data_IF_981624360641
#
_entry.id   IF_981624360641
#
_cell.length_a   1.000
_cell.length_b   1.000
_cell.length_c   1.000
_cell.angle_alpha   90.00
_cell.angle_beta   90.00
_cell.angle_gamma   90.00
#
_symmetry.space_group_name_H-M   'P 1'
#
loop_
_entity.id
_entity.type
_entity.pdbx_description
1 polymer ?
#
# COMPACT_ATOMS: atom_id res chain seq x y z
N UNK A 1 66.60 13.17 37.03
CA UNK A 1 66.26 11.78 38.34
C UNK A 1 65.09 11.39 38.33
N UNK A 2 65.10 10.60 37.32
CA UNK A 2 65.89 10.18 36.55
C UNK A 2 65.03 8.57 35.87
N UNK A 3 65.22 8.26 34.95
CA UNK A 3 64.84 7.38 33.47
C UNK A 3 63.86 6.85 33.44
N UNK A 4 62.84 6.17 32.50
CA UNK A 4 63.39 5.82 31.15
C UNK A 4 62.95 5.42 30.82
N UNK A 5 62.25 5.16 28.92
CA UNK A 5 62.57 3.81 28.29
C UNK A 5 60.90 2.60 28.72
N UNK A 6 60.31 2.64 27.78
CA UNK A 6 59.89 2.04 26.93
C UNK A 6 58.82 2.38 25.81
N UNK A 7 58.53 3.16 24.38
CA UNK A 7 59.42 2.34 23.45
C UNK A 7 58.48 1.12 22.71
N UNK A 8 57.07 1.50 22.11
CA UNK A 8 57.23 1.40 20.57
C UNK A 8 55.53 1.88 19.62
N UNK A 9 55.85 2.03 18.49
CA UNK A 9 54.42 2.21 17.18
C UNK A 9 53.36 3.00 17.70
N UNK A 10 53.40 3.95 16.71
CA UNK A 10 53.85 4.06 15.05
C UNK A 10 53.48 5.71 14.94
N UNK A 11 54.38 6.65 14.62
CA UNK A 11 55.15 7.12 13.06
C UNK A 11 53.65 7.03 12.55
N UNK A 12 53.10 8.41 12.05
CA UNK A 12 53.39 9.47 11.00
C UNK A 12 53.16 8.97 9.67
N UNK A 13 51.97 9.63 8.89
CA UNK A 13 52.04 10.18 7.55
C UNK A 13 51.44 11.39 7.60
N UNK A 14 52.13 12.60 7.21
CA UNK A 14 51.45 13.79 6.82
C UNK A 14 51.89 13.68 4.85
N UNK A 15 50.79 14.02 4.20
CA UNK A 15 51.44 14.99 3.01
C UNK A 15 51.83 13.89 1.48
N UNK A 16 51.09 13.57 1.12
CA UNK A 16 52.04 13.78 -0.59
C UNK A 16 50.48 13.91 -1.33
N UNK A 17 50.10 15.09 -2.33
CA UNK A 17 49.79 15.58 -2.46
C UNK A 17 50.41 14.77 -4.23
N UNK A 18 49.92 13.98 -5.21
CA UNK A 18 50.22 13.61 -6.24
C UNK A 18 49.49 13.68 -7.36
N UNK A 19 49.99 14.59 -8.47
CA UNK A 19 49.38 14.71 -9.74
C UNK A 19 48.56 13.61 -10.49
N UNK A 20 47.84 13.66 -11.65
CA UNK A 20 47.51 12.66 -12.03
C UNK A 20 48.64 12.54 -13.58
N UNK A 21 48.82 11.11 -13.30
CA UNK A 21 49.98 10.48 -14.73
C UNK A 21 48.98 10.38 -16.01
N UNK A 22 49.37 11.29 -17.05
CA UNK A 22 49.38 11.02 -18.67
C UNK A 22 49.23 9.75 -19.04
N UNK A 23 48.40 8.80 -19.74
CA UNK A 23 48.56 7.50 -20.09
C UNK A 23 48.49 7.87 -21.57
N UNK A 24 49.41 7.48 -22.62
CA UNK A 24 49.63 7.54 -23.77
C UNK A 24 48.64 6.30 -25.08
N UNK A 25 48.58 6.89 -26.03
CA UNK A 25 47.57 6.05 -26.35
C UNK A 25 47.97 4.70 -27.29
N UNK A 26 47.45 3.64 -27.22
CA UNK A 26 47.47 2.08 -27.89
C UNK A 26 47.33 2.73 -29.41
N UNK A 27 48.42 1.79 -30.68
CA UNK A 27 48.34 2.01 -31.69
C UNK A 27 47.22 1.04 -32.33
N UNK A 28 46.77 1.47 -33.33
CA UNK A 28 45.67 0.85 -34.43
C UNK A 28 45.99 0.07 -35.17
N UNK A 29 46.38 -0.97 -34.80
CA UNK A 29 46.71 -2.48 -35.52
C UNK A 29 46.06 -3.79 -34.97
N UNK A 30 45.89 -4.12 -33.95
CA UNK A 30 45.57 -5.16 -32.90
C UNK A 30 43.89 -6.08 -32.62
N UNK A 31 43.34 -5.14 -33.84
CA UNK A 31 41.82 -5.45 -34.31
C UNK A 31 41.44 -6.67 -35.29
N UNK A 32 42.70 -6.86 -36.25
CA UNK A 32 42.26 -7.99 -36.83
C UNK A 32 42.76 -9.21 -37.03
N UNK A 33 43.21 -9.65 -35.60
CA UNK A 33 43.55 -11.05 -35.35
C UNK A 33 42.99 -12.00 -34.51
N UNK A 34 41.53 -11.77 -33.71
CA UNK A 34 41.05 -12.33 -33.18
C UNK A 34 40.00 -12.50 -33.59
N UNK A 35 39.55 -12.84 -34.66
CA UNK A 35 38.58 -12.99 -35.61
C UNK A 35 37.78 -14.25 -35.78
N UNK A 36 38.76 -15.83 -35.96
CA UNK A 36 38.27 -16.73 -35.77
C UNK A 36 37.78 -17.40 -34.09
N UNK A 37 38.31 -17.07 -33.17
CA UNK A 37 38.32 -17.28 -32.07
C UNK A 37 36.69 -17.04 -31.01
N UNK A 38 36.46 -15.43 -31.38
CA UNK A 38 34.97 -15.46 -30.74
C UNK A 38 33.56 -15.90 -31.77
N UNK A 39 33.62 -16.47 -32.49
CA UNK A 39 32.72 -16.87 -33.39
C UNK A 39 32.02 -18.33 -32.71
N UNK A 40 32.93 -18.84 -31.97
CA UNK A 40 32.70 -20.26 -31.22
C UNK A 40 31.90 -20.03 -30.33
N UNK A 41 31.86 -19.01 -29.29
CA UNK A 41 31.93 -18.44 -28.11
C UNK A 41 30.40 -17.68 -27.98
N UNK A 42 30.12 -17.37 -29.49
CA UNK A 42 28.18 -16.58 -29.73
C UNK A 42 27.65 -17.77 -30.19
N UNK A 43 28.32 -19.08 -30.69
CA UNK A 43 27.41 -19.83 -30.94
C UNK A 43 26.38 -20.94 -29.62
N UNK A 44 27.60 -21.15 -28.53
CA UNK A 44 26.49 -21.64 -27.72
C UNK A 44 26.11 -20.98 -26.74
N UNK A 45 25.67 -19.91 -26.39
CA UNK A 45 24.76 -19.38 -25.38
C UNK A 45 23.84 -18.75 -26.64
N UNK A 46 23.46 -19.19 -27.58
CA UNK A 46 22.01 -18.69 -28.21
C UNK A 46 20.90 -19.89 -27.95
N UNK A 47 20.77 -20.48 -27.01
CA UNK A 47 20.23 -21.49 -27.14
C UNK A 47 19.33 -21.67 -25.77
N UNK A 48 19.71 -20.90 -24.54
CA UNK A 48 18.85 -20.51 -23.48
C UNK A 48 18.10 -19.23 -23.36
N UNK A 49 18.22 -18.53 -24.72
CA UNK A 49 17.25 -17.13 -24.87
C UNK A 49 16.21 -17.83 -25.58
N UNK A 50 15.70 -18.81 -25.65
CA UNK A 50 14.28 -19.00 -25.73
C UNK A 50 12.98 -19.15 -24.44
N UNK A 51 13.47 -18.20 -23.17
CA UNK A 51 12.40 -18.66 -22.68
C UNK A 51 11.92 -16.73 -22.03
N UNK A 52 12.39 -15.71 -22.48
CA UNK A 52 12.86 -14.36 -22.40
C UNK A 52 12.11 -13.54 -23.62
N UNK A 53 11.32 -14.18 -24.67
CA UNK A 53 10.68 -13.06 -25.62
C UNK A 53 9.12 -12.95 -25.50
N UNK A 54 8.74 -13.68 -23.93
CA UNK A 54 6.96 -13.36 -24.11
C UNK A 54 6.89 -11.59 -22.73
N UNK A 55 7.63 -11.10 -22.05
CA UNK A 55 7.33 -10.50 -21.05
C UNK A 55 9.41 -9.07 -21.22
N UNK A 56 9.63 -9.03 -22.60
CA UNK A 56 10.13 -7.58 -22.90
C UNK A 56 9.35 -7.17 -23.56
N UNK A 57 9.10 -5.96 -22.65
CA UNK A 57 7.95 -5.33 -23.41
C UNK A 57 8.35 -4.27 -24.76
N UNK A 58 6.66 -4.26 -25.70
CA UNK A 58 6.94 -3.58 -26.83
C UNK A 58 7.26 -2.00 -26.31
N UNK A 59 8.17 -1.90 -26.77
CA UNK A 59 8.76 -0.74 -26.72
C UNK A 59 8.43 -0.46 -28.27
N UNK A 60 7.38 0.35 -28.61
CA UNK A 60 7.46 1.50 -29.30
C UNK A 60 7.85 1.72 -30.52
N UNK A 61 7.45 0.86 -31.53
CA UNK A 61 7.83 0.80 -33.07
C UNK A 61 7.50 2.16 -33.65
N UNK A 62 6.76 3.31 -32.84
CA UNK A 62 5.98 4.19 -33.49
C UNK A 62 7.22 5.34 -32.86
N UNK A 63 8.06 5.83 -31.88
CA UNK A 63 9.36 6.37 -32.05
C UNK A 63 10.05 6.87 -32.98
N UNK A 64 10.62 5.55 -33.34
CA UNK A 64 11.71 5.57 -34.10
C UNK A 64 11.06 5.72 -35.92
N UNK A 65 9.71 5.88 -36.18
CA UNK A 65 9.11 5.84 -36.99
C UNK A 65 8.37 7.54 -37.43
N UNK A 66 8.57 8.28 -35.67
CA UNK A 66 8.05 9.68 -35.75
C UNK A 66 9.39 10.32 -36.58
N UNK A 67 10.56 10.00 -35.76
CA UNK A 67 11.87 10.77 -35.97
C UNK A 67 13.02 10.55 -36.97
N UNK A 68 12.20 9.76 -38.30
CA UNK A 68 12.66 9.41 -39.15
C UNK A 68 11.89 10.80 -40.18
N UNK A 69 10.56 11.37 -40.43
CA UNK A 69 10.15 12.53 -40.46
C UNK A 69 10.51 13.44 -40.06
N UNK A 70 11.20 13.88 -39.14
CA UNK A 70 11.81 15.14 -38.36
C UNK A 70 13.24 15.39 -39.01
N UNK A 71 13.93 14.79 -39.27
CA UNK A 71 15.36 14.98 -40.25
C UNK A 71 16.74 14.65 -39.47
N UNK A 72 16.42 14.33 -38.00
CA UNK A 72 17.56 14.46 -37.25
C UNK A 72 18.85 13.23 -38.69
N UNK A 73 19.81 13.83 -38.02
CA UNK A 73 21.33 12.85 -38.81
C UNK A 73 20.88 11.19 -37.88
N UNK A 74 21.49 10.68 -38.90
CA UNK A 74 21.67 9.15 -38.23
C UNK A 74 22.57 8.95 -37.32
N UNK A 75 23.52 9.45 -36.88
CA UNK A 75 24.36 9.61 -36.18
C UNK A 75 24.05 10.32 -34.37
N UNK A 76 23.31 11.05 -34.40
CA UNK A 76 22.64 11.48 -33.10
C UNK A 76 22.01 10.28 -32.72
N UNK A 77 21.27 9.16 -33.25
CA UNK A 77 20.44 8.16 -32.78
C UNK A 77 21.59 6.83 -32.69
N UNK A 78 21.87 6.88 -33.36
CA UNK A 78 23.59 5.89 -32.74
C UNK A 78 24.31 6.33 -31.76
N UNK A 79 24.29 7.26 -31.62
CA UNK A 79 25.31 7.73 -30.19
C UNK A 79 24.40 7.54 -28.76
N UNK A 80 23.37 8.42 -29.28
CA UNK A 80 22.14 7.88 -27.80
C UNK A 80 22.03 6.25 -27.20
N UNK A 81 21.81 5.30 -28.64
CA UNK A 81 21.05 4.45 -28.18
C UNK A 81 23.06 3.65 -27.90
N UNK A 82 23.93 3.84 -28.25
CA UNK A 82 25.18 3.18 -27.42
C UNK A 82 25.61 4.04 -26.17
N UNK A 83 25.09 5.21 -25.70
CA UNK A 83 25.24 5.52 -24.52
C UNK A 83 23.80 4.66 -23.48
N UNK A 84 23.05 4.72 -24.07
CA UNK A 84 21.59 3.67 -23.68
C UNK A 84 22.60 2.08 -22.69
N UNK A 85 22.91 1.50 -23.90
CA UNK A 85 23.53 0.58 -23.94
C UNK A 85 24.71 0.57 -22.92
N UNK A 86 25.88 1.22 -23.31
CA UNK A 86 26.91 1.24 -22.21
C UNK A 86 25.95 1.76 -20.58
N UNK A 87 25.64 2.53 -20.45
CA UNK A 87 24.49 2.59 -18.95
C UNK A 87 23.52 1.55 -18.33
N UNK A 88 23.15 0.79 -19.36
CA UNK A 88 22.63 -0.36 -18.86
C UNK A 88 23.54 -1.45 -17.97
N UNK A 89 24.61 -1.81 -19.40
CA UNK A 89 26.17 -2.64 -18.74
C UNK A 89 26.65 -2.31 -17.77
N UNK A 90 26.58 -0.64 -17.53
CA UNK A 90 27.02 -0.03 -16.03
C UNK A 90 26.44 -0.25 -14.82
N UNK A 91 25.01 -0.01 -15.29
CA UNK A 91 24.34 -0.68 -13.80
C UNK A 91 24.04 -1.93 -13.24
N UNK A 92 24.33 -2.48 -14.71
CA UNK A 92 24.57 -4.37 -14.24
C UNK A 92 25.56 -4.81 -13.18
N UNK A 93 26.93 -3.96 -13.77
CA UNK A 93 28.05 -4.18 -13.34
C UNK A 93 27.87 -3.06 -11.99
N UNK A 94 26.98 -2.45 -11.30
CA UNK A 94 26.59 -1.89 -10.04
C UNK A 94 27.57 -1.16 -9.96
N UNK A 95 27.95 -0.11 -10.85
CA UNK A 95 28.70 1.23 -11.03
C UNK A 95 28.23 2.19 -10.68
N UNK A 96 28.12 3.65 -10.16
CA UNK A 96 27.19 4.55 -9.86
C UNK A 96 27.48 5.37 -10.86
N UNK A 97 25.95 5.20 -12.16
CA UNK A 97 26.25 6.16 -13.27
C UNK A 97 25.54 7.76 -12.71
N UNK A 98 26.63 8.68 -12.35
CA UNK A 98 26.36 10.27 -12.47
C UNK A 98 26.33 10.68 -14.00
N UNK A 99 24.81 10.78 -14.39
CA UNK A 99 24.55 11.55 -15.69
C UNK A 99 23.49 12.92 -15.50
N UNK A 100 23.53 13.90 -16.46
CA UNK A 100 22.97 14.93 -15.97
C UNK A 100 21.02 14.59 -16.27
N UNK A 101 20.87 13.34 -16.75
CA UNK A 101 19.68 13.44 -16.72
C UNK A 101 19.07 11.93 -16.49
N UNK A 102 18.87 12.12 -14.89
CA UNK A 102 17.61 11.57 -14.43
C UNK A 102 16.24 12.07 -14.62
N UNK A 103 15.99 12.11 -15.59
CA UNK A 103 13.97 12.31 -15.45
C UNK A 103 13.80 11.35 -14.30
N UNK A 104 13.16 11.16 -13.79
CA UNK A 104 12.22 10.50 -13.02
C UNK A 104 11.13 9.78 -14.34
N UNK A 105 10.94 8.37 -14.12
CA UNK A 105 10.07 8.43 -15.13
C UNK A 105 8.97 8.65 -14.87
N UNK A 106 8.43 9.43 -15.40
CA UNK A 106 6.70 10.22 -15.83
C UNK A 106 5.88 8.92 -15.50
N UNK A 107 5.57 8.48 -14.49
CA UNK A 107 4.50 7.61 -14.43
C UNK A 107 3.61 8.00 -15.48
N UNK A 108 3.24 7.10 -16.44
CA UNK A 108 2.43 7.28 -17.70
C UNK A 108 0.99 7.67 -16.98
N UNK A 109 0.11 8.61 -17.59
CA UNK A 109 -1.13 9.35 -17.11
C UNK A 109 -1.50 7.55 -16.90
N UNK A 110 -2.28 7.19 -16.22
CA UNK A 110 -3.41 5.96 -15.95
C UNK A 110 -3.93 6.52 -17.18
N UNK A 111 -4.35 5.75 -18.07
CA UNK A 111 -5.53 6.30 -18.91
C UNK A 111 -6.39 6.58 -17.75
N UNK A 112 -7.53 7.37 -18.01
CA UNK A 112 -8.94 7.23 -17.45
C UNK A 112 -9.35 6.68 -17.98
N UNK A 113 -10.14 5.42 -17.88
CA UNK A 113 -11.10 4.58 -18.74
C UNK A 113 -12.03 5.78 -19.23
N UNK A 114 -12.61 5.47 -20.26
CA UNK A 114 -13.54 5.89 -21.28
C UNK A 114 -14.47 4.93 -20.64
N UNK A 115 -16.02 5.87 -20.89
CA UNK A 115 -16.93 5.48 -20.84
C UNK A 115 -17.31 4.07 -21.45
N UNK A 116 -16.92 3.86 -22.59
CA UNK A 116 -16.69 2.99 -23.53
C UNK A 116 -16.09 1.31 -23.09
N UNK A 117 -14.58 1.87 -22.45
CA UNK A 117 -14.10 0.92 -21.75
C UNK A 117 -14.66 0.51 -20.87
N UNK A 118 -15.22 1.26 -20.00
CA UNK A 118 -16.07 0.62 -18.79
C UNK A 118 -17.11 -0.39 -19.22
N UNK A 119 -17.93 0.12 -19.90
CA UNK A 119 -18.98 -0.66 -20.03
C UNK A 119 -18.45 -2.25 -21.13
N UNK A 120 -17.58 -2.03 -21.79
CA UNK A 120 -17.17 -3.06 -22.36
C UNK A 120 -16.20 -4.23 -21.20
N UNK A 121 -15.60 -3.23 -20.23
CA UNK A 121 -15.68 -4.10 -18.93
C UNK A 121 -16.34 -5.13 -18.08
N UNK A 122 -17.39 -3.77 -18.21
CA UNK A 122 -18.84 -4.29 -17.59
C UNK A 122 -19.68 -5.95 -18.53
N UNK A 123 -19.81 -5.24 -19.65
CA UNK A 123 -20.49 -6.61 -20.20
C UNK A 123 -19.57 -8.02 -20.77
N UNK A 124 -18.19 -7.81 -20.47
CA UNK A 124 -17.30 -9.08 -19.99
C UNK A 124 -17.78 -9.40 -19.09
N UNK A 125 -18.00 -9.03 -17.44
CA UNK A 125 -18.38 -9.53 -16.38
C UNK A 125 -19.74 -10.15 -16.47
N UNK A 126 -20.40 -9.59 -17.06
CA UNK A 126 -21.80 -10.23 -17.23
C UNK A 126 -21.94 -11.27 -17.93
N UNK A 127 -21.15 -11.26 -19.13
CA UNK A 127 -20.80 -12.44 -19.80
C UNK A 127 -20.36 -13.25 -18.94
N UNK A 128 -18.79 -13.72 -18.42
CA UNK A 128 -18.58 -14.30 -17.23
C UNK A 128 -19.57 -14.84 -16.39
N UNK A 129 -20.32 -14.29 -15.77
CA UNK A 129 -21.13 -14.38 -14.25
C UNK A 129 -22.37 -15.34 -15.31
N UNK A 130 -22.56 -15.72 -16.41
CA UNK A 130 -23.32 -16.76 -17.31
C UNK A 130 -22.77 -17.80 -17.43
N UNK A 131 -21.45 -17.69 -17.19
CA UNK A 131 -20.73 -19.00 -17.24
C UNK A 131 -20.72 -20.34 -15.98
N UNK A 132 -21.59 -21.15 -15.58
CA UNK A 132 -22.28 -22.49 -14.76
C UNK A 132 -20.53 -22.65 -14.16
N UNK A 133 -19.71 -22.57 -15.12
CA UNK A 133 -18.35 -23.26 -14.07
C UNK A 133 -17.03 -22.20 -14.12
N UNK A 134 -17.77 -21.05 -13.29
CA UNK A 134 -16.91 -20.31 -12.71
C UNK A 134 -17.24 -20.49 -11.34
N UNK A 135 -16.28 -21.75 -10.41
CA UNK A 135 -15.90 -21.48 -9.23
C UNK A 135 -15.22 -20.37 -8.63
N UNK A 136 -16.11 -19.65 -8.21
CA UNK A 136 -15.09 -18.18 -7.53
C UNK A 136 -15.54 -18.41 -5.86
N UNK A 137 -14.34 -19.48 -5.04
CA UNK A 137 -14.38 -20.14 -4.00
C UNK A 137 -13.77 -18.70 -2.88
N UNK A 138 -13.73 -17.75 -3.35
CA UNK A 138 -13.31 -16.45 -2.71
C UNK A 138 -13.68 -15.37 -3.50
N UNK A 139 -14.01 -14.21 -2.29
CA UNK A 139 -14.50 -12.88 -2.93
C UNK A 139 -13.23 -12.15 -3.89
N UNK A 140 -13.19 -11.69 -4.50
CA UNK A 140 -12.08 -11.28 -5.71
C UNK A 140 -11.13 -9.96 -5.00
N UNK A 141 -11.95 -9.18 -4.47
CA UNK A 141 -11.76 -7.98 -3.42
C UNK A 141 -10.84 -8.12 -2.34
N UNK A 142 -10.70 -9.81 -1.76
CA UNK A 142 -10.32 -9.37 -0.62
C UNK A 142 -8.45 -9.67 -0.57
N UNK A 143 -8.36 -10.21 -1.37
CA UNK A 143 -7.01 -10.28 -1.81
C UNK A 143 -6.41 -8.61 -2.06
N UNK A 144 -6.82 -7.60 -2.40
CA UNK A 144 -6.99 -6.28 -2.80
C UNK A 144 -6.86 -5.48 -0.98
N UNK A 145 -8.48 -5.78 -0.33
CA UNK A 145 -8.54 -5.12 0.59
C UNK A 145 -7.35 -5.61 2.24
N UNK A 146 -6.86 -7.09 1.58
CA UNK A 146 -5.50 -6.89 2.53
C UNK A 146 -4.31 -6.32 2.31
N UNK A 147 -4.29 -5.62 0.94
CA UNK A 147 -2.99 -4.65 1.23
C UNK A 147 -3.39 -3.25 1.41
N UNK A 148 -4.59 -2.99 1.87
CA UNK A 148 -5.17 -1.60 2.34
C UNK A 148 -5.87 -1.57 3.37
N UNK A 149 -5.27 -2.39 4.34
CA UNK A 149 -5.50 -2.64 5.94
C UNK A 149 -4.28 -2.46 6.38
N UNK A 150 -4.20 -2.04 7.81
CA UNK A 150 -3.22 -2.12 8.69
C UNK A 150 -3.25 -2.80 9.92
N UNK A 151 -2.26 -3.74 10.54
CA UNK A 151 -2.29 -4.36 11.66
C UNK A 151 -3.56 -4.18 12.64
N UNK A 152 -3.37 -3.02 12.73
CA UNK A 152 -4.23 -2.44 14.10
C UNK A 152 -6.37 -2.87 13.13
N UNK A 153 -6.13 -2.36 12.31
CA UNK A 153 -7.49 -2.42 11.77
C UNK A 153 -8.09 -4.23 11.84
N UNK A 154 -6.83 -4.11 11.29
CA UNK A 154 -7.39 -5.97 11.31
C UNK A 154 -7.63 -6.99 12.52
N UNK A 155 -7.13 -6.03 13.74
CA UNK A 155 -7.02 -6.45 15.46
C UNK A 155 -8.84 -5.98 15.37
N UNK A 156 -9.21 -4.66 15.21
CA UNK A 156 -10.52 -4.23 15.39
C UNK A 156 -11.39 -5.16 14.48
N UNK A 157 -11.20 -5.30 12.95
CA UNK A 157 -12.10 -6.51 12.33
C UNK A 157 -12.51 -7.45 13.14
N UNK A 158 -11.12 -8.62 13.82
CA UNK A 158 -11.39 -9.92 14.45
C UNK A 158 -11.83 -9.31 15.69
N UNK A 159 -11.67 -8.34 16.31
CA UNK A 159 -12.42 -8.05 17.72
C UNK A 159 -14.04 -7.96 17.51
N UNK A 160 -14.54 -7.03 16.17
CA UNK A 160 -15.80 -6.93 16.06
C UNK A 160 -16.93 -8.22 15.56
N UNK A 161 -16.04 -8.69 15.08
CA UNK A 161 -15.95 -10.34 14.30
C UNK A 161 -17.21 -11.33 15.84
N UNK A 162 -15.93 -11.16 16.72
CA UNK A 162 -16.03 -12.22 17.47
C UNK A 162 -16.84 -11.49 18.97
N UNK A 163 -16.83 -10.29 18.93
CA UNK A 163 -17.33 -9.53 20.07
C UNK A 163 -18.92 -8.79 19.58
N UNK A 164 -18.65 -8.80 18.31
CA UNK A 164 -20.31 -8.68 17.73
C UNK A 164 -20.14 -7.06 17.78
N UNK A 165 -21.50 -6.12 17.48
CA UNK A 165 -21.72 -4.77 17.67
C UNK A 165 -21.14 -4.01 18.80
N UNK A 166 -20.42 -2.81 18.59
CA UNK A 166 -19.76 -2.15 19.55
C UNK A 166 -20.06 -0.94 19.94
N UNK A 167 -20.81 -0.21 21.12
CA UNK A 167 -21.01 0.87 21.42
C UNK A 167 -20.08 1.96 21.13
N UNK A 168 -20.67 3.26 20.32
CA UNK A 168 -20.53 4.20 20.18
C UNK A 168 -21.35 5.85 20.49
N UNK A 169 -20.70 6.79 20.95
CA UNK A 169 -22.09 7.77 21.40
C UNK A 169 -21.18 8.79 20.84
N UNK A 170 -22.00 9.70 19.99
CA UNK A 170 -22.32 11.30 20.05
C UNK A 170 -22.40 12.48 20.63
N UNK A 171 -22.03 13.26 20.98
CA UNK A 171 -22.25 14.32 21.79
C UNK A 171 -22.78 15.43 21.14
N UNK A 172 -23.87 16.12 21.07
CA UNK A 172 -24.30 17.57 20.85
C UNK A 172 -24.91 18.54 21.89
N UNK A 173 -24.75 19.41 21.03
CA UNK A 173 -25.24 20.52 21.76
C UNK A 173 -26.78 20.58 21.89
N UNK A 174 -27.13 21.19 23.00
CA UNK A 174 -28.83 21.21 22.93
C UNK A 174 -29.52 22.53 22.80
N UNK A 175 -30.29 22.76 22.19
CA UNK A 175 -30.77 23.69 22.06
C UNK A 175 -32.99 23.59 21.98
N UNK A 176 -33.11 24.41 22.21
CA UNK A 176 -35.01 24.65 22.41
C UNK A 176 -35.32 23.83 21.34
N UNK A 177 -36.34 23.14 21.67
CA UNK A 177 -36.96 22.38 20.03
C UNK A 177 -36.15 21.25 19.05
N UNK A 178 -34.97 21.11 19.29
CA UNK A 178 -33.71 19.97 18.78
C UNK A 178 -33.26 20.90 17.19
N UNK A 179 -33.79 21.64 16.78
CA UNK A 179 -33.36 22.61 15.82
C UNK A 179 -32.11 23.24 16.03
N UNK A 180 -31.40 23.36 15.30
CA UNK A 180 -29.65 23.72 14.80
C UNK A 180 -29.22 22.85 15.90
N UNK A 181 -29.25 21.63 16.31
CA UNK A 181 -28.52 20.84 17.46
C UNK A 181 -27.14 20.57 16.67
N UNK A 182 -25.94 21.36 16.90
CA UNK A 182 -24.74 20.91 16.67
C UNK A 182 -23.95 19.49 16.98
N UNK A 183 -23.12 18.57 16.10
CA UNK A 183 -22.50 17.45 16.25
C UNK A 183 -21.32 18.37 17.42
N UNK A 184 -20.53 18.20 18.19
CA UNK A 184 -19.68 18.53 19.35
C UNK A 184 -18.49 17.29 19.61
N UNK A 185 -18.63 15.99 19.12
CA UNK A 185 -17.59 15.26 19.37
C UNK A 185 -18.47 13.64 18.44
N UNK A 186 -18.15 12.88 17.20
CA UNK A 186 -19.00 12.22 17.04
C UNK A 186 -17.94 10.41 16.93
N UNK A 187 -18.73 10.00 17.49
CA UNK A 187 -18.25 8.26 17.47
C UNK A 187 -17.01 7.85 18.49
N UNK A 188 -17.48 8.49 19.80
CA UNK A 188 -16.61 8.08 20.55
C UNK A 188 -17.00 6.85 21.33
N UNK A 189 -15.69 5.82 21.16
CA UNK A 189 -16.04 4.65 21.48
C UNK A 189 -14.94 3.93 21.98
N UNK A 190 -14.70 2.90 22.34
CA UNK A 190 -13.68 1.51 22.90
C UNK A 190 -12.78 1.33 21.96
N UNK A 191 -13.17 0.80 21.08
CA UNK A 191 -13.04 -0.26 20.02
C UNK A 191 -11.71 -0.42 20.31
N UNK A 192 -10.25 0.62 19.70
CA UNK A 192 -9.34 0.76 19.86
C UNK A 192 -8.90 0.13 20.96
N UNK A 193 -8.79 0.09 22.28
CA UNK A 193 -8.34 0.03 23.27
C UNK A 193 -9.00 -1.88 23.44
N UNK A 194 -10.01 -2.28 23.30
CA UNK A 194 -10.36 -3.38 23.76
C UNK A 194 -9.80 -4.26 22.67
N UNK A 195 -9.98 -3.74 21.49
CA UNK A 195 -9.37 -4.79 20.28
C UNK A 195 -7.74 -5.14 20.62
N UNK A 196 -7.33 -4.39 21.43
CA UNK A 196 -5.53 -4.10 21.32
C UNK A 196 -4.81 -3.57 20.19
N UNK A 197 -5.63 -2.20 19.57
CA UNK A 197 -4.23 -1.69 18.77
C UNK A 197 -3.27 -1.70 19.83
N UNK A 198 -2.42 -1.10 18.56
CA UNK A 198 -0.83 -0.59 19.52
C UNK A 198 -1.32 1.08 19.15
N UNK A 199 -1.93 1.42 18.27
CA UNK A 199 -2.52 3.16 18.20
C UNK A 199 -3.74 3.58 18.17
N UNK A 200 -3.57 3.65 19.73
CA UNK A 200 -5.49 3.73 20.44
C UNK A 200 -5.52 5.41 19.39
N UNK A 201 -4.60 6.02 19.35
CA UNK A 201 -5.10 7.62 18.39
C UNK A 201 -5.50 7.34 17.25
N UNK A 202 -4.96 6.65 16.74
CA UNK A 202 -5.87 6.48 15.46
C UNK A 202 -6.97 5.78 15.05
N UNK A 203 -7.83 5.50 15.72
CA UNK A 203 -9.49 5.18 15.98
C UNK A 203 -10.20 5.16 14.67
N UNK A 204 -10.06 6.91 15.00
CA UNK A 204 -10.78 7.60 13.60
C UNK A 204 -10.71 7.31 11.96
N UNK A 205 -9.22 8.11 11.80
CA UNK A 205 -8.79 7.15 10.17
C UNK A 205 -9.15 5.63 10.12
N UNK A 206 -9.08 4.63 11.51
CA UNK A 206 -9.16 3.67 10.83
C UNK A 206 -10.07 3.16 10.55
N UNK A 207 -11.39 3.84 11.94
CA UNK A 207 -12.72 3.19 11.33
C UNK A 207 -13.37 3.84 9.91
N UNK A 208 -12.55 4.89 9.53
CA UNK A 208 -12.96 5.66 8.18
C UNK A 208 -12.22 4.76 7.23
N UNK A 209 -10.76 4.37 7.08
CA UNK A 209 -10.76 3.49 6.10
C UNK A 209 -11.48 1.87 6.10
N UNK A 210 -11.83 1.56 7.03
CA UNK A 210 -12.91 0.55 7.52
C UNK A 210 -14.05 0.51 6.78
N UNK A 211 -14.94 1.62 7.00
CA UNK A 211 -15.99 2.15 6.45
C UNK A 211 -15.93 2.11 5.02
N UNK A 212 -14.54 2.77 4.38
CA UNK A 212 -14.50 3.14 3.07
C UNK A 212 -14.77 1.91 2.19
N UNK A 213 -14.19 0.94 2.96
CA UNK A 213 -13.66 -0.85 2.39
C UNK A 213 -15.05 -1.34 2.44
N UNK A 214 -15.97 -0.73 3.28
CA UNK A 214 -17.42 -1.44 2.87
C UNK A 214 -17.40 -2.49 4.18
N UNK A 215 -16.26 -2.73 5.04
CA UNK A 215 -16.28 -3.50 5.92
C UNK A 215 -16.94 -3.30 7.35
N UNK A 216 -17.39 -1.93 7.85
CA UNK A 216 -18.01 -1.74 8.93
C UNK A 216 -19.30 -0.77 8.52
N UNK A 217 -20.12 -0.73 9.14
CA UNK A 217 -21.14 0.56 9.08
C UNK A 217 -21.40 1.07 10.95
N UNK A 218 -21.77 2.56 10.29
CA UNK A 218 -21.71 3.25 11.72
C UNK A 218 -23.90 3.35 12.02
N UNK A 219 -24.11 2.79 12.73
CA UNK A 219 -25.50 2.12 12.80
C UNK A 219 -26.56 3.62 13.73
N UNK A 220 -27.38 3.70 13.44
CA UNK A 220 -28.05 4.44 14.79
C UNK A 220 -29.10 3.62 15.90
N UNK A 221 -28.85 2.21 15.30
CA UNK A 221 -29.66 1.10 16.09
C UNK A 221 -28.42 1.00 17.61
N UNK A 222 -29.25 0.15 18.65
CA UNK A 222 -28.80 0.51 19.79
C UNK A 222 -27.63 -0.98 19.50
N UNK A 223 -27.16 -0.62 20.46
CA UNK A 223 -26.20 -2.20 21.15
C UNK A 223 -26.92 -2.69 22.00
N UNK A 224 -27.52 -4.75 21.75
CA UNK A 224 -28.71 -4.98 22.83
C UNK A 224 -28.38 -4.76 23.86
N UNK A 225 -26.96 -4.74 24.52
CA UNK A 225 -27.37 -4.78 26.01
C UNK A 225 -26.53 -3.50 26.40
N UNK A 226 -27.77 -2.43 26.35
CA UNK A 226 -27.35 -0.77 27.28
C UNK A 226 -26.43 -0.82 28.01
N UNK A 227 -26.43 -1.66 29.13
CA UNK A 227 -25.11 -1.14 30.29
C UNK A 227 -23.78 -1.13 29.16
N UNK A 228 -23.61 -1.32 28.37
CA UNK A 228 -22.24 -1.68 27.35
C UNK A 228 -21.67 -0.14 27.22
N UNK A 229 -22.87 0.78 27.18
CA UNK A 229 -22.49 2.35 27.30
C UNK A 229 -21.56 2.61 28.08
N UNK A 230 -22.35 2.96 29.50
CA UNK A 230 -21.76 3.09 30.84
C UNK A 230 -20.14 3.50 30.97
N UNK A 231 -19.43 2.07 30.00
CA UNK A 231 -18.28 2.53 30.15
C UNK A 231 -17.28 3.19 28.98
N UNK A 232 -18.57 3.63 28.66
CA UNK A 232 -17.92 4.04 27.47
C UNK A 232 -18.23 6.02 27.40
N UNK A 233 -19.42 5.73 28.57
CA UNK A 233 -19.64 7.62 28.58
C UNK A 233 -18.72 7.62 30.14
N UNK A 234 -18.54 6.94 30.81
CA UNK A 234 -17.25 7.22 31.69
C UNK A 234 -16.01 7.38 31.30
N UNK A 235 -15.97 7.73 29.88
CA UNK A 235 -14.35 7.65 29.70
C UNK A 235 -14.17 9.55 29.41
N UNK A 236 -12.84 9.80 29.94
CA UNK A 236 -12.42 11.10 29.58
C UNK A 236 -12.61 12.09 28.65
N UNK A 237 -12.45 11.40 27.32
CA UNK A 237 -12.94 12.07 26.12
C UNK A 237 -14.69 12.25 26.14
N UNK A 238 -15.22 11.51 26.69
CA UNK A 238 -16.74 11.92 26.33
C UNK A 238 -17.28 12.66 27.59
N UNK A 239 -16.39 13.04 29.12
CA UNK A 239 -16.65 14.34 29.77
C UNK A 239 -15.93 15.43 29.83
N UNK A 240 -14.65 15.19 28.80
CA UNK A 240 -14.52 16.41 27.47
C UNK A 240 -15.44 17.43 26.46
N UNK A 241 -15.68 15.99 26.00
CA UNK A 241 -16.62 16.78 24.65
C UNK A 241 -18.11 17.22 25.40
N UNK A 242 -19.02 16.78 26.40
CA UNK A 242 -19.85 17.19 26.93
C UNK A 242 -19.77 18.47 27.78
N UNK A 243 -18.58 19.31 28.67
CA UNK A 243 -18.02 20.11 29.04
C UNK A 243 -18.06 20.70 27.69
N UNK A 244 -17.14 20.78 26.59
CA UNK A 244 -17.27 21.48 25.18
C UNK A 244 -19.03 22.21 25.02
N UNK A 245 -19.93 20.90 24.83
CA UNK A 245 -21.03 21.01 24.15
C UNK A 245 -21.93 22.18 25.30
N UNK A 246 -21.11 22.80 26.44
CA UNK A 246 -22.21 23.31 27.14
C UNK A 246 -23.27 23.15 27.48
N UNK A 247 -24.45 23.88 28.41
CA UNK A 247 -25.72 23.71 28.58
C UNK A 247 -25.89 22.42 28.56
N UNK A 248 -26.76 21.42 29.35
CA UNK A 248 -27.66 20.52 28.61
C UNK A 248 -27.09 19.52 27.97
N UNK A 249 -25.80 19.33 27.58
CA UNK A 249 -26.03 18.32 26.07
C UNK A 249 -26.64 16.91 26.23
N UNK A 250 -26.56 16.49 25.01
CA UNK A 250 -27.51 15.56 24.33
C UNK A 250 -26.34 14.50 24.24
N UNK A 251 -26.41 13.46 24.63
CA UNK A 251 -25.76 12.36 24.38
C UNK A 251 -26.51 11.23 23.09
N UNK A 252 -26.06 10.99 22.21
CA UNK A 252 -26.80 9.73 21.55
C UNK A 252 -26.00 8.74 21.04
N UNK A 253 -26.73 7.80 21.19
CA UNK A 253 -26.07 6.37 21.38
C UNK A 253 -26.15 5.85 19.89
N UNK A 254 -25.10 5.09 19.63
CA UNK A 254 -24.87 4.46 18.10
C UNK A 254 -24.57 3.03 18.56
N UNK A 255 -24.11 2.31 17.28
CA UNK A 255 -23.45 1.22 17.21
C UNK A 255 -22.12 1.16 16.49
N UNK A 256 -21.61 0.23 16.26
CA UNK A 256 -20.46 0.12 14.58
C UNK A 256 -20.46 -1.47 14.98
N UNK A 257 -20.57 -1.81 13.65
CA UNK A 257 -20.44 -3.09 13.24
C UNK A 257 -20.18 -3.59 12.11
N UNK A 258 -20.03 -5.15 12.15
CA UNK A 258 -19.50 -5.32 10.53
C UNK A 258 -20.78 -5.55 9.84
N UNK A 259 -20.33 -4.93 8.34
CA UNK A 259 -21.26 -5.14 7.50
C UNK A 259 -20.99 -6.98 6.89
N UNK A 260 -22.25 -7.14 6.33
CA UNK A 260 -22.43 -8.52 5.89
C UNK A 260 -21.04 -9.19 4.87
N UNK A 261 -20.33 -8.00 3.78
CA UNK A 261 -19.38 -8.31 3.32
C UNK A 261 -18.11 -8.18 4.61
N UNK A 262 -18.21 -7.21 5.42
CA UNK A 262 -17.15 -7.31 6.32
C UNK A 262 -16.90 -9.09 7.18
N UNK A 263 -18.03 -9.60 7.60
CA UNK A 263 -18.22 -10.52 8.27
C UNK A 263 -17.41 -11.85 7.17
N UNK A 264 -17.91 -11.65 6.58
CA UNK A 264 -16.94 -12.47 4.93
C UNK A 264 -15.57 -12.53 4.89
N UNK A 265 -15.69 -11.17 4.62
CA UNK A 265 -13.46 -10.98 4.55
C UNK A 265 -13.49 -11.16 6.34
N UNK A 266 -13.93 -11.35 7.51
CA UNK A 266 -13.15 -11.75 8.53
C UNK A 266 -13.22 -13.16 8.66
N UNK A 267 -14.33 -13.94 8.13
CA UNK A 267 -14.29 -15.70 8.16
C UNK A 267 -13.20 -16.37 7.17
N UNK A 268 -13.23 -15.99 5.91
CA UNK A 268 -11.82 -16.04 5.12
C UNK A 268 -10.76 -15.85 5.46
N UNK A 269 -10.11 -14.55 5.81
CA UNK A 269 -8.67 -13.81 5.85
C UNK A 269 -8.25 -14.27 7.37
N UNK A 270 -9.15 -13.72 8.09
CA UNK A 270 -8.71 -13.80 9.44
C UNK A 270 -8.60 -14.90 10.21
N UNK A 271 -7.01 -14.80 11.06
CA UNK A 271 -7.47 -16.23 12.34
C UNK A 271 -8.11 -16.07 13.19
N UNK A 272 -9.25 -16.62 13.17
CA UNK A 272 -10.24 -16.38 14.20
C UNK A 272 -10.40 -17.75 15.50
N UNK A 273 -9.07 -18.81 15.31
CA UNK A 273 -8.68 -19.81 16.28
C UNK A 273 -9.85 -20.56 16.32
N UNK A 274 -10.77 -20.80 15.41
CA UNK A 274 -11.52 -21.74 15.46
C UNK A 274 -12.98 -21.18 16.12
N UNK A 275 -12.67 -19.50 16.96
CA UNK A 275 -14.08 -19.24 17.56
C UNK A 275 -15.39 -19.26 16.50
N UNK A 276 -16.27 -19.98 16.45
CA UNK A 276 -17.44 -19.73 15.59
C UNK A 276 -18.07 -18.07 16.29
N UNK A 277 -18.50 -17.36 15.96
CA UNK A 277 -19.23 -16.03 16.11
C UNK A 277 -19.81 -16.47 17.08
N UNK A 278 -19.59 -15.92 18.81
CA UNK A 278 -20.11 -16.00 19.85
C UNK A 278 -21.83 -15.55 19.47
N UNK A 279 -22.45 -16.26 19.26
CA UNK A 279 -23.92 -15.80 19.10
C UNK A 279 -24.28 -15.77 20.60
N UNK A 280 -24.01 -14.96 21.36
CA UNK A 280 -24.15 -14.80 23.08
C UNK A 280 -25.62 -14.53 22.52
N UNK A 281 -26.58 -14.92 22.39
CA UNK A 281 -28.27 -15.15 22.73
C UNK A 281 -28.13 -14.26 23.73
N UNK A 282 -27.96 -12.52 23.39
CA UNK A 282 -28.24 -11.76 24.02
C UNK A 282 -30.04 -12.32 24.95
N UNK A 283 -30.51 -12.23 26.18
CA UNK A 283 -31.79 -13.15 26.66
C UNK A 283 -32.93 -12.13 26.17
N UNK A 284 -32.66 -11.44 25.05
CA UNK A 284 -33.76 -10.45 25.19
C UNK A 284 -34.74 -11.38 23.90
N UNK A 285 -34.19 -12.24 22.96
CA UNK A 285 -34.86 -12.52 21.75
C UNK A 285 -35.97 -13.88 22.26
N UNK A 286 -36.10 -14.02 23.54
CA UNK A 286 -37.16 -14.93 24.31
C UNK A 286 -38.81 -14.84 23.60
N UNK A 287 -39.08 -13.96 22.69
CA UNK A 287 -40.69 -13.62 22.04
C UNK A 287 -40.96 -14.43 20.92
N UNK A 288 -40.78 -15.43 20.63
CA UNK A 288 -40.91 -16.35 19.60
C UNK A 288 -41.09 -17.91 19.68
N UNK A 289 -42.03 -18.29 20.82
CA UNK A 289 -43.35 -19.23 20.69
C UNK A 289 -44.42 -19.23 21.55
#
# INVERSE_FOLDING_TARGET
MTERHLVERAVTERDLVRRPVAAAPLPAGSLLRAVPGLARVAATSAWQATAWSMHAGRVSTNYVAQRVIDGQTPAAILQDAATDLRNGALRLLGLPVQGPYLRPAERAPRPVASTSDLQRRGSELIRRSNDVHVVEDTHPAFARILSEITPDEARILRYLYLDGPQPAIDVRTNRPLGIGSVLVAGGLNMIAEHSGCVHLERIHPYLTNLARLGLISFSKEQVSNPKRYQVVEAQPKVAAALKRAGRMPRMVQRSILLTTFGEEFCRTCLPLGGATRTTRLDPADGRGM
#
